data_IF_191124064729
#
_entry.id   IF_191124064729
#
_cell.length_a   1.000
_cell.length_b   1.000
_cell.length_c   1.000
_cell.angle_alpha   90.00
_cell.angle_beta   90.00
_cell.angle_gamma   90.00
#
_symmetry.space_group_name_H-M   'P 1'
#
loop_
_entity.id
_entity.type
_entity.pdbx_description
1 polymer ?
#
# COMPACT_ATOMS: atom_id res chain seq x y z
N UNK A 1 14.14 -5.70 11.70
CA UNK A 1 13.82 -4.20 11.06
C UNK A 1 12.29 -4.15 11.21
N UNK A 2 12.06 -3.16 11.39
CA UNK A 2 10.42 -2.59 11.67
C UNK A 2 10.01 -2.45 10.51
N UNK A 3 9.36 -2.96 9.51
CA UNK A 3 8.48 -2.86 8.45
C UNK A 3 6.88 -2.15 8.18
N UNK A 4 6.94 -1.20 7.81
CA UNK A 4 5.28 -0.75 7.68
C UNK A 4 5.05 -1.08 6.31
N UNK A 5 3.75 -1.56 6.16
CA UNK A 5 3.52 -2.25 4.71
C UNK A 5 1.85 -1.49 4.78
N UNK A 6 1.97 -0.40 3.39
CA UNK A 6 0.60 0.19 2.96
C UNK A 6 -0.20 -0.27 2.21
N UNK A 7 -1.36 -1.32 2.59
CA UNK A 7 -2.51 -1.57 1.68
C UNK A 7 -3.85 -0.48 1.91
N UNK A 8 -3.95 0.78 0.92
CA UNK A 8 -4.67 2.08 1.49
C UNK A 8 -6.09 1.13 1.19
N UNK A 9 -6.51 0.31 -0.20
CA UNK A 9 -7.46 1.09 -0.53
C UNK A 9 -7.94 -0.68 -0.41
N UNK A 10 -7.61 -1.53 -0.21
CA UNK A 10 -8.32 -2.53 0.21
C UNK A 10 -7.20 -3.74 1.63
N UNK A 11 -8.33 -4.37 2.15
CA UNK A 11 -7.16 -4.70 3.77
C UNK A 11 -7.14 -6.65 3.59
N UNK A 12 -5.98 -6.78 3.28
CA UNK A 12 -5.12 -7.75 2.86
C UNK A 12 -5.57 -9.07 3.49
N UNK A 13 -6.13 -9.34 4.46
CA UNK A 13 -6.06 -9.87 6.02
C UNK A 13 -7.70 -9.99 6.28
N UNK A 14 -8.59 -9.63 4.79
CA UNK A 14 -10.37 -9.39 5.11
C UNK A 14 -10.76 -11.07 4.23
N UNK A 15 -12.19 -11.09 3.47
CA UNK A 15 -12.62 -11.88 2.92
C UNK A 15 -12.44 -11.81 1.44
N UNK A 16 -11.08 -12.96 0.91
CA UNK A 16 -10.49 -13.06 -0.18
C UNK A 16 -11.55 -13.52 -1.11
N UNK A 17 -12.12 -12.95 -2.24
CA UNK A 17 -12.84 -13.15 -3.46
C UNK A 17 -14.16 -12.51 -3.16
N UNK A 18 -14.31 -11.11 -2.43
CA UNK A 18 -15.43 -10.24 -2.51
C UNK A 18 -14.89 -9.27 -2.97
N UNK A 19 -15.47 -8.26 -3.11
CA UNK A 19 -15.37 -7.06 -4.00
C UNK A 19 -13.95 -6.96 -4.14
N UNK A 20 -13.09 -5.96 -3.91
CA UNK A 20 -12.23 -5.48 -4.49
C UNK A 20 -10.75 -6.40 -4.12
N UNK A 21 -11.25 -7.03 -3.57
CA UNK A 21 -10.55 -8.42 -2.96
C UNK A 21 -9.57 -9.23 -3.67
N UNK A 22 -8.77 -9.01 -4.28
CA UNK A 22 -8.05 -10.34 -5.44
C UNK A 22 -6.48 -10.49 -5.15
N UNK A 23 -5.89 -10.37 -6.17
CA UNK A 23 -4.54 -10.91 -5.96
C UNK A 23 -3.70 -9.94 -5.12
N UNK A 24 -3.87 -8.64 -5.17
CA UNK A 24 -2.77 -7.91 -4.32
C UNK A 24 -3.30 -8.19 -3.08
N UNK A 25 -4.19 -8.88 -2.24
CA UNK A 25 -4.33 -8.88 -1.29
C UNK A 25 -3.52 -9.90 -0.86
N UNK A 26 -3.98 -10.86 -1.73
CA UNK A 26 -2.75 -12.14 -1.79
C UNK A 26 -1.63 -12.15 -1.32
N UNK A 27 -1.26 -11.19 -2.40
CA UNK A 27 0.37 -10.93 -2.17
C UNK A 27 0.85 -10.42 -0.92
N UNK A 28 -0.05 -9.10 -0.29
CA UNK A 28 0.18 -8.33 0.60
C UNK A 28 0.20 -9.09 1.48
N UNK A 29 -1.20 -10.31 2.17
CA UNK A 29 -0.93 -11.27 2.96
C UNK A 29 0.42 -12.03 2.95
N UNK A 30 0.37 -12.88 2.08
CA UNK A 30 2.06 -14.14 1.60
C UNK A 30 2.77 -12.98 1.99
N UNK A 31 3.36 -11.66 1.82
CA UNK A 31 4.73 -11.42 1.53
C UNK A 31 4.79 -10.95 3.59
N UNK A 32 4.21 -10.43 3.55
CA UNK A 32 3.75 -9.91 5.39
C UNK A 32 3.72 -11.01 6.27
N UNK A 33 3.10 -12.28 6.39
CA UNK A 33 3.33 -13.22 6.88
C UNK A 33 4.91 -13.74 6.63
N UNK A 34 5.23 -14.17 5.53
CA UNK A 34 6.82 -14.44 5.14
C UNK A 34 7.86 -13.50 5.93
N UNK A 35 7.67 -12.24 5.82
CA UNK A 35 8.81 -11.45 6.27
C UNK A 35 8.79 -11.26 7.71
N UNK A 36 7.51 -11.57 8.27
CA UNK A 36 7.19 -11.41 9.62
C UNK A 36 7.82 -12.67 10.82
N UNK A 37 8.28 -13.58 9.76
CA UNK A 37 9.20 -14.83 10.21
C UNK A 37 10.70 -14.57 10.95
N UNK A 38 11.06 -13.12 10.66
CA UNK A 38 12.07 -12.41 10.52
C UNK A 38 12.62 -11.41 11.38
N UNK A 39 11.08 -10.21 11.06
CA UNK A 39 10.97 -9.03 10.83
C UNK A 39 9.56 -8.66 11.96
N UNK A 40 9.93 -7.42 12.54
CA UNK A 40 8.51 -6.63 12.47
C UNK A 40 7.51 -6.19 11.94
N UNK A 41 6.44 -6.82 11.35
CA UNK A 41 5.93 -6.09 10.41
C UNK A 41 4.21 -5.28 10.61
N UNK A 42 4.09 -4.16 10.31
CA UNK A 42 2.94 -3.88 10.43
C UNK A 42 2.50 -3.27 9.67
N UNK A 43 0.83 -4.05 9.24
CA UNK A 43 0.37 -3.95 7.82
C UNK A 43 -0.84 -2.78 8.07
N UNK A 44 -1.37 -1.44 7.40
CA UNK A 44 -2.47 -0.74 7.44
C UNK A 44 -3.02 -0.56 6.43
N UNK A 45 -4.74 -0.46 6.69
CA UNK A 45 -5.33 0.02 5.29
C UNK A 45 -6.46 0.71 6.03
N UNK A 46 -6.99 1.32 4.61
CA UNK A 46 -8.08 2.51 5.27
C UNK A 46 -9.37 1.99 5.18
N UNK A 47 -9.43 0.33 4.66
CA UNK A 47 -10.76 -0.42 4.40
C UNK A 47 -10.99 -1.15 5.82
N UNK A 48 -12.36 -0.70 6.18
CA UNK A 48 -12.49 -1.19 7.25
C UNK A 48 -12.98 -3.01 7.55
N UNK A 49 -12.15 -3.48 8.58
CA UNK A 49 -11.72 -4.81 8.82
C UNK A 49 -11.76 -5.15 10.35
N UNK A 50 -11.41 -6.23 10.48
CA UNK A 50 -11.13 -6.39 12.42
C UNK A 50 -9.02 -6.67 12.63
N UNK A 51 -8.96 -5.70 13.09
CA UNK A 51 -7.50 -5.83 13.47
C UNK A 51 -7.52 -6.44 14.40
N UNK A 52 -5.59 -6.73 14.09
CA UNK A 52 -5.03 -7.86 15.15
C UNK A 52 -3.79 -7.95 15.28
N UNK A 53 -3.28 -8.56 16.62
CA UNK A 53 -1.81 -8.15 16.81
C UNK A 53 -1.11 -9.96 17.43
N UNK A 54 -0.33 -10.54 16.25
CA UNK A 54 0.22 -11.80 16.30
C UNK A 54 1.88 -11.86 16.24
N UNK A 55 2.07 -11.93 17.55
CA UNK A 55 3.71 -12.09 17.57
C UNK A 55 4.24 -10.46 16.85
N UNK A 56 5.30 -10.60 15.63
CA UNK A 56 5.98 -10.17 14.50
C UNK A 56 5.04 -9.18 13.81
N UNK A 57 3.43 -9.47 13.44
CA UNK A 57 2.72 -9.36 12.62
C UNK A 57 1.62 -8.81 12.47
N UNK A 58 1.79 -7.14 12.80
CA UNK A 58 0.80 -6.40 13.14
C UNK A 58 -0.57 -6.00 12.04
N UNK A 59 -1.59 -6.04 12.03
CA UNK A 59 -2.94 -5.74 11.04
C UNK A 59 -3.56 -4.45 11.48
N UNK A 60 -3.72 -3.47 11.31
CA UNK A 60 -4.43 -1.92 11.77
C UNK A 60 -5.53 -1.89 10.26
N UNK A 61 -6.52 -1.96 10.68
CA UNK A 61 -7.96 -1.16 9.68
C UNK A 61 -8.03 -0.34 10.48
N UNK A 62 -7.50 1.42 9.81
CA UNK A 62 -7.98 2.83 10.40
C UNK A 62 -9.70 2.93 10.01
N UNK A 63 -10.66 2.07 9.29
CA UNK A 63 -12.24 2.00 9.35
C UNK A 63 -12.84 3.43 9.00
N UNK A 64 -12.00 3.85 7.58
CA UNK A 64 -12.21 5.02 7.14
C UNK A 64 -13.85 4.45 5.87
N UNK A 65 -13.83 3.49 5.39
CA UNK A 65 -14.63 3.35 4.25
C UNK A 65 -14.79 1.84 4.53
N UNK A 66 -16.21 1.65 4.13
CA UNK A 66 -17.03 0.23 3.90
C UNK A 66 -16.02 -0.77 2.93
N UNK A 67 -15.98 -2.23 2.76
CA UNK A 67 -15.22 -2.69 1.65
C UNK A 67 -15.89 -2.78 0.05
N UNK A 68 -16.97 -2.05 0.26
CA UNK A 68 -17.96 -2.36 -0.93
C UNK A 68 -18.09 -1.05 -1.65
N UNK A 69 -17.47 0.26 -1.04
CA UNK A 69 -17.45 1.38 -2.16
C UNK A 69 -16.24 0.99 -2.92
N UNK A 70 -16.15 1.93 -4.17
CA UNK A 70 -15.58 1.74 -5.53
C UNK A 70 -14.55 2.23 -4.98
N UNK A 71 -13.38 1.78 -5.85
CA UNK A 71 -11.68 2.15 -5.64
C UNK A 71 -11.49 3.88 -5.89
N UNK A 72 -12.48 3.98 -7.23
CA UNK A 72 -12.53 5.36 -7.14
C UNK A 72 -13.26 6.50 -6.42
N UNK A 73 -14.20 6.10 -5.35
CA UNK A 73 -14.31 6.73 -4.37
C UNK A 73 -13.32 6.60 -3.21
N UNK A 74 -12.53 6.04 -3.15
CA UNK A 74 -11.53 5.68 -1.84
C UNK A 74 -10.67 6.68 -1.64
N UNK A 75 -10.52 7.56 -2.98
CA UNK A 75 -9.28 9.00 -3.03
C UNK A 75 -9.88 10.27 -1.99
N UNK A 76 -10.95 10.32 -2.03
CA UNK A 76 -11.16 11.23 -0.87
C UNK A 76 -10.77 11.40 0.73
N UNK A 77 -10.01 10.36 1.33
CA UNK A 77 -9.99 9.97 2.19
C UNK A 77 -8.62 9.44 2.62
N UNK A 78 -7.61 9.92 1.84
CA UNK A 78 -6.18 10.12 1.52
C UNK A 78 -5.39 10.78 2.75
N UNK A 79 -6.39 12.08 2.73
CA UNK A 79 -5.57 13.11 4.01
C UNK A 79 -6.26 12.78 5.25
N UNK A 80 -7.27 12.14 5.16
CA UNK A 80 -7.68 11.99 6.65
C UNK A 80 -6.80 10.43 7.15
N UNK A 81 -6.65 9.35 6.45
CA UNK A 81 -5.69 8.15 6.31
C UNK A 81 -4.46 8.76 6.83
N UNK A 82 -3.92 9.71 6.28
CA UNK A 82 -2.55 10.03 6.96
C UNK A 82 -2.50 11.23 8.46
N UNK A 83 -3.54 11.60 8.90
CA UNK A 83 -3.71 12.13 9.41
C UNK A 83 -3.69 10.83 10.87
N UNK A 84 -4.95 10.20 10.34
CA UNK A 84 -5.13 9.09 11.49
C UNK A 84 -3.83 8.44 11.86
N UNK A 85 -3.00 7.77 10.91
CA UNK A 85 -1.94 6.74 11.00
C UNK A 85 -1.21 7.46 11.53
N UNK A 86 -0.65 8.83 11.83
CA UNK A 86 0.02 9.65 12.27
C UNK A 86 -0.48 9.78 14.06
N UNK A 87 -1.88 9.37 14.43
CA UNK A 87 -2.56 9.28 15.73
C UNK A 87 -2.29 8.19 16.49
N UNK A 88 -1.96 7.31 15.35
CA UNK A 88 -2.37 4.93 16.07
C UNK A 88 -0.83 4.78 15.67
N UNK A 89 -0.09 5.33 14.90
CA UNK A 89 1.25 4.66 15.22
C UNK A 89 2.19 6.01 15.85
N UNK A 90 3.36 5.36 15.95
CA UNK A 90 4.64 6.09 16.05
C UNK A 90 5.59 6.04 14.63
N UNK A 91 5.32 6.48 13.42
CA UNK A 91 6.09 6.07 12.13
C UNK A 91 7.81 6.48 12.19
N UNK A 92 8.08 6.82 13.36
CA UNK A 92 9.55 6.83 13.30
C UNK A 92 10.25 5.73 14.32
N UNK A 93 9.24 4.57 14.04
CA UNK A 93 9.67 3.57 14.67
C UNK A 93 10.27 2.60 13.43
N UNK A 94 9.81 2.64 12.45
CA UNK A 94 9.86 1.81 10.80
C UNK A 94 10.67 2.15 10.38
N UNK A 95 11.86 1.54 9.80
CA UNK A 95 13.24 1.21 8.64
C UNK A 95 12.85 1.83 7.30
N UNK A 96 11.78 1.02 7.09
CA UNK A 96 11.20 1.12 5.76
C UNK A 96 9.91 0.57 5.28
N UNK A 97 9.47 1.35 4.69
CA UNK A 97 7.42 1.21 3.62
C UNK A 97 7.72 0.40 2.73
N UNK A 98 6.83 -0.13 2.77
CA UNK A 98 6.71 -1.35 1.67
C UNK A 98 5.00 -0.64 1.30
N UNK A 99 4.88 -0.01 -0.10
CA UNK A 99 3.66 0.85 -0.70
C UNK A 99 3.33 -0.53 -1.85
N UNK A 100 1.57 -0.42 -1.65
CA UNK A 100 1.04 -1.56 -2.35
C UNK A 100 -0.06 -0.66 -2.85
N UNK A 101 0.21 -0.44 -4.19
CA UNK A 101 -0.99 0.27 -5.31
C UNK A 101 -0.21 1.60 -4.97
N UNK A 102 -1.14 2.52 -6.02
CA UNK A 102 -0.63 3.94 -6.42
C UNK A 102 -1.07 5.24 -5.43
N UNK A 103 -2.34 4.30 -4.62
CA UNK A 103 -2.97 5.66 -3.78
C UNK A 103 -1.97 5.09 -2.09
N UNK A 104 -1.69 3.86 -2.14
CA UNK A 104 -0.47 3.66 -1.02
C UNK A 104 0.86 4.52 -1.17
N UNK A 105 1.16 4.41 -2.96
CA UNK A 105 2.35 5.08 -2.96
C UNK A 105 2.46 6.53 -2.49
N UNK A 106 1.48 7.23 -2.76
CA UNK A 106 0.85 8.50 -2.17
C UNK A 106 1.26 9.04 -0.99
N UNK A 107 0.48 8.31 -0.08
CA UNK A 107 0.81 8.21 1.28
C UNK A 107 2.09 7.97 1.30
N UNK A 108 3.22 6.78 1.18
CA UNK A 108 4.33 6.03 1.50
C UNK A 108 5.67 7.77 1.07
N UNK A 109 4.91 8.46 -0.47
CA UNK A 109 5.62 9.09 -0.39
C UNK A 109 6.19 10.66 0.73
N UNK A 110 4.47 10.92 0.98
CA UNK A 110 4.54 11.96 2.22
C UNK A 110 5.05 11.88 3.38
N UNK A 111 5.22 10.23 4.07
CA UNK A 111 5.50 9.93 5.37
C UNK A 111 7.21 9.86 4.85
N UNK A 112 7.74 9.13 3.65
CA UNK A 112 9.11 8.79 3.33
C UNK A 112 9.66 10.12 3.66
N UNK A 113 9.04 11.70 2.87
CA UNK A 113 9.52 12.74 2.89
C UNK A 113 9.64 13.87 4.52
N UNK A 114 8.36 12.94 5.17
CA UNK A 114 8.45 13.66 6.70
C UNK A 114 9.26 13.27 7.66
N UNK A 115 9.41 12.11 7.44
CA UNK A 115 9.94 11.00 8.61
C UNK A 115 11.38 10.30 8.29
N UNK A 116 11.78 10.73 6.54
CA UNK A 116 13.08 10.22 6.52
C UNK A 116 12.85 8.93 6.49
N UNK A 117 12.34 8.23 5.93
CA UNK A 117 12.26 6.56 6.06
C UNK A 117 12.24 6.44 4.39
N UNK A 118 12.82 5.56 3.85
CA UNK A 118 12.99 5.19 2.39
C UNK A 118 11.70 3.81 2.33
N UNK A 119 11.41 3.94 1.11
CA UNK A 119 10.06 3.16 0.23
C UNK A 119 10.23 2.27 -0.81
N UNK A 120 9.65 1.18 -0.59
CA UNK A 120 9.27 0.43 -1.93
C UNK A 120 8.32 0.77 -2.40
N UNK A 121 8.04 0.45 -3.73
CA UNK A 121 6.73 0.52 -4.10
C UNK A 121 6.23 -0.62 -5.19
N UNK A 122 5.07 -1.33 -5.24
CA UNK A 122 4.75 -2.36 -6.11
C UNK A 122 3.25 -1.89 -6.68
N UNK A 123 3.26 -1.55 -7.63
CA UNK A 123 2.14 -1.11 -8.60
C UNK A 123 0.79 -2.25 -8.78
N UNK A 124 0.79 -3.31 -8.31
CA UNK A 124 0.07 -4.37 -9.22
C UNK A 124 -0.61 -3.79 -10.05
N UNK A 125 -0.90 -2.73 -10.13
CA UNK A 125 -1.25 -2.18 -12.10
C UNK A 125 -1.04 -1.33 -12.48
N UNK A 126 -0.46 -0.88 -13.83
CA UNK A 126 -0.03 0.34 -14.54
C UNK A 126 -1.06 1.19 -14.44
N UNK A 127 -1.90 2.64 -14.00
CA UNK A 127 -2.78 2.81 -15.34
C UNK A 127 -2.77 2.85 -16.66
N UNK A 128 -1.50 3.53 -17.40
CA UNK A 128 -1.49 3.30 -18.74
C UNK A 128 -1.67 2.41 -19.49
N UNK A 129 -1.99 1.11 -18.59
CA UNK A 129 -1.63 -0.34 -19.48
C UNK A 129 -3.83 -0.70 -19.24
N UNK A 130 -4.18 0.12 -18.64
CA UNK A 130 -5.41 -0.17 -18.17
C UNK A 130 -6.72 0.28 -19.20
N UNK A 131 -7.47 -0.62 -19.60
CA UNK A 131 -8.67 0.12 -20.59
C UNK A 131 -9.25 1.11 -19.49
N UNK A 132 -9.52 2.44 -20.19
CA UNK A 132 -9.70 3.79 -20.05
C UNK A 132 -8.82 4.80 -19.15
N UNK A 133 -7.64 4.73 -19.99
CA UNK A 133 -6.43 5.69 -19.14
C UNK A 133 -6.86 6.49 -18.48
N UNK A 134 -6.47 7.01 -17.33
CA UNK A 134 -6.80 7.71 -16.31
C UNK A 134 -5.19 8.54 -16.07
N UNK A 135 -4.99 9.40 -16.86
CA UNK A 135 -3.79 10.45 -17.27
C UNK A 135 -3.80 10.86 -15.61
N UNK A 136 -4.42 11.50 -14.42
CA UNK A 136 -4.56 11.50 -12.98
C UNK A 136 -3.77 10.58 -12.37
N UNK A 137 -4.49 9.73 -12.74
CA UNK A 137 -3.59 7.99 -11.89
C UNK A 137 -2.40 7.98 -13.01
N UNK A 138 -2.30 8.07 -13.72
CA UNK A 138 -0.57 7.54 -14.26
C UNK A 138 0.13 8.77 -14.23
N UNK A 139 0.30 9.95 -13.86
CA UNK A 139 1.11 10.90 -13.29
C UNK A 139 1.02 10.95 -12.54
N UNK A 140 0.25 10.06 -11.07
CA UNK A 140 0.52 9.58 -9.68
C UNK A 140 1.55 8.70 -9.59
N UNK A 141 1.47 7.90 -9.99
CA UNK A 141 2.33 6.67 -10.38
C UNK A 141 3.55 6.99 -11.10
N UNK A 142 3.97 7.78 -11.47
CA UNK A 142 5.27 8.11 -12.24
C UNK A 142 6.12 9.39 -11.30
N UNK A 143 5.16 9.98 -10.62
CA UNK A 143 5.75 10.50 -8.95
C UNK A 143 5.80 9.54 -8.16
N UNK A 144 5.03 8.49 -7.63
CA UNK A 144 5.02 7.60 -6.38
C UNK A 144 6.58 6.82 -7.28
N UNK A 145 6.83 6.24 -8.27
CA UNK A 145 7.69 5.20 -8.76
C UNK A 145 9.65 6.06 -8.28
N UNK A 146 9.19 7.42 -9.26
CA UNK A 146 10.73 8.48 -9.34
C UNK A 146 10.77 8.75 -7.93
N UNK A 147 10.29 8.72 -7.08
CA UNK A 147 10.69 9.27 -5.86
C UNK A 147 10.91 8.12 -5.00
N UNK A 148 10.28 6.71 -5.46
CA UNK A 148 10.49 5.62 -4.40
C UNK A 148 12.15 4.87 -4.41
N UNK A 149 12.81 4.36 -3.24
CA UNK A 149 14.25 3.88 -3.41
C UNK A 149 14.37 2.51 -4.44
N UNK A 150 12.71 1.77 -4.52
CA UNK A 150 12.89 0.79 -4.98
C UNK A 150 11.79 0.59 -5.53
N UNK A 151 10.99 0.14 -7.08
CA UNK A 151 10.10 -0.31 -7.31
C UNK A 151 10.19 -1.85 -7.98
N UNK A 152 9.38 -2.42 -7.68
CA UNK A 152 8.83 -4.11 -7.66
C UNK A 152 8.45 -4.07 -8.46
N UNK A 153 8.79 -5.21 -9.53
CA UNK A 153 7.94 -6.01 -10.75
C UNK A 153 7.50 -7.15 -10.46
N UNK A 154 6.15 -7.58 -11.03
CA UNK A 154 6.10 -9.09 -10.82
C UNK A 154 6.54 -9.96 -12.09
N UNK A 155 7.11 -9.43 -13.18
CA UNK A 155 7.10 -9.81 -14.36
C UNK A 155 8.32 -9.01 -14.99
N UNK A 156 9.01 -9.72 -15.63
CA UNK A 156 9.83 -9.21 -16.67
C UNK A 156 9.26 -8.26 -17.72
N UNK A 157 7.82 -8.54 -18.34
CA UNK A 157 7.15 -8.04 -18.99
C UNK A 157 6.80 -6.54 -18.22
N UNK A 158 5.97 -6.65 -16.83
CA UNK A 158 6.34 -5.06 -16.10
C UNK A 158 7.51 -4.49 -15.71
N UNK A 159 8.71 -4.88 -15.75
CA UNK A 159 9.84 -4.69 -15.34
C UNK A 159 10.21 -3.44 -16.78
N UNK A 160 10.07 -4.52 -18.10
CA UNK A 160 10.24 -3.35 -19.21
C UNK A 160 9.49 -2.39 -19.21
N UNK A 161 8.24 -2.03 -19.15
CA UNK A 161 7.03 -0.92 -19.23
C UNK A 161 7.28 0.26 -17.78
N UNK A 162 7.75 -0.46 -16.57
CA UNK A 162 8.33 0.62 -15.23
C UNK A 162 9.45 1.07 -16.14
N UNK A 163 10.61 0.10 -16.67
CA UNK A 163 11.54 1.11 -17.16
C UNK A 163 11.34 1.89 -18.23
N UNK A 164 10.24 2.47 -18.84
CA UNK A 164 9.90 2.77 -20.15
C UNK A 164 9.10 3.93 -19.81
N UNK A 165 9.01 4.05 -18.58
CA UNK A 165 7.35 5.18 -18.07
C UNK A 165 8.35 6.48 -17.57
#
# INVERSE_FOLDING_TARGET
MNILQISYHTAPFGSVGQFDSGGLNVYVQQISEHLSQNHNVTVVTAEKAKSFKNQNLEFCSLNLFEPDIPTDDKEIHLIEFNKRLEEVLDLKQFDIIHAHYWMSGLIAKDISKKYNIPYIFTSHSLGVFLDGYNKERADCEKIVMSSSKFVTASTNYEETLISES
#
